data_IF_722887031309
#
_entry.id   IF_722887031309
#
_cell.length_a   1.000
_cell.length_b   1.000
_cell.length_c   1.000
_cell.angle_alpha   90.00
_cell.angle_beta   90.00
_cell.angle_gamma   90.00
#
_symmetry.space_group_name_H-M   'P 1'
#
loop_
_entity.id
_entity.type
_entity.pdbx_description
1 polymer ?
#
# COMPACT_ATOMS: atom_id res chain seq x y z
N UNK A 1 2.44 14.94 12.48
CA UNK A 1 1.99 14.91 11.40
C UNK A 1 1.22 13.51 10.89
N UNK A 2 -0.10 13.57 11.50
CA UNK A 2 -1.66 12.86 11.45
C UNK A 2 -1.42 12.70 9.77
N UNK A 3 -1.58 11.13 9.08
CA UNK A 3 -2.04 10.68 7.94
C UNK A 3 -3.44 10.36 8.57
N UNK A 4 -4.37 11.71 8.99
CA UNK A 4 -6.03 11.68 9.06
C UNK A 4 -6.09 11.33 7.66
N UNK A 5 -6.05 10.11 7.13
CA UNK A 5 -7.46 9.76 6.22
C UNK A 5 -8.67 10.77 5.64
N UNK A 6 -9.35 10.35 4.71
CA UNK A 6 -10.27 11.32 4.22
C UNK A 6 -11.44 10.99 5.79
N UNK A 7 -12.03 10.49 6.46
CA UNK A 7 -12.77 10.34 7.36
C UNK A 7 -12.48 9.43 8.54
N UNK A 8 -13.12 10.03 9.83
CA UNK A 8 -12.79 9.48 10.99
C UNK A 8 -12.35 7.71 11.39
N UNK A 9 -11.80 7.54 11.26
CA UNK A 9 -11.49 5.73 11.51
C UNK A 9 -9.73 5.83 12.14
N UNK A 10 -9.51 4.40 12.05
CA UNK A 10 -8.01 4.02 12.11
C UNK A 10 -7.29 4.00 11.22
N UNK A 11 -6.15 5.27 10.95
CA UNK A 11 -5.60 5.20 9.90
C UNK A 11 -4.40 4.32 10.64
N UNK A 12 -4.04 3.05 9.54
CA UNK A 12 -2.73 2.24 10.08
C UNK A 12 -1.66 2.69 9.32
N UNK A 13 -0.32 2.99 9.64
CA UNK A 13 1.38 2.87 8.82
C UNK A 13 1.47 1.21 9.59
N UNK A 14 2.20 -0.03 8.35
CA UNK A 14 2.54 -1.27 8.80
C UNK A 14 3.65 -1.24 8.07
N UNK A 15 3.92 -0.93 6.94
CA UNK A 15 5.75 -0.47 6.31
C UNK A 15 6.08 0.60 6.53
N UNK A 16 7.50 0.39 6.45
CA UNK A 16 8.31 1.71 6.84
C UNK A 16 9.70 1.25 5.27
N UNK A 17 9.86 2.05 4.66
CA UNK A 17 11.43 1.72 4.30
C UNK A 17 12.02 2.90 4.26
N UNK A 18 13.27 3.19 4.19
CA UNK A 18 14.22 4.05 4.46
C UNK A 18 15.38 3.95 3.42
N UNK A 19 15.32 5.06 2.68
CA UNK A 19 16.30 5.21 1.44
C UNK A 19 17.71 5.73 1.97
N UNK A 20 18.90 5.74 1.37
CA UNK A 20 20.64 6.35 1.64
C UNK A 20 20.18 7.60 1.39
N UNK A 21 19.27 8.38 1.29
CA UNK A 21 18.86 9.87 1.38
C UNK A 21 18.53 10.71 2.45
N UNK A 22 17.79 9.61 3.30
CA UNK A 22 16.91 10.10 4.37
C UNK A 22 15.60 10.04 3.82
N UNK A 23 15.28 9.89 2.80
CA UNK A 23 13.80 10.03 2.38
C UNK A 23 13.33 8.31 2.65
N UNK A 24 12.03 8.46 2.87
CA UNK A 24 11.26 7.10 3.21
C UNK A 24 10.17 7.04 2.80
N UNK A 25 9.62 5.73 2.41
CA UNK A 25 8.22 5.46 2.37
C UNK A 25 7.43 5.01 3.72
N UNK A 26 6.34 5.62 3.77
CA UNK A 26 5.19 4.93 5.07
C UNK A 26 4.08 4.52 4.22
N UNK A 27 3.63 3.04 4.71
CA UNK A 27 2.52 2.59 3.74
C UNK A 27 1.65 1.94 4.99
N UNK A 28 0.30 1.78 4.56
CA UNK A 28 -0.46 0.79 4.97
C UNK A 28 -2.04 0.91 4.62
N UNK A 29 -3.26 1.42 5.41
CA UNK A 29 -4.09 1.55 4.67
C UNK A 29 -4.97 2.86 5.27
N UNK A 30 -6.15 3.10 5.21
CA UNK A 30 -6.96 4.49 5.63
C UNK A 30 -8.52 4.20 5.51
N UNK A 31 -9.39 4.77 6.39
CA UNK A 31 -10.66 4.65 5.63
C UNK A 31 -11.02 5.80 4.86
N UNK A 32 -12.02 5.31 3.93
CA UNK A 32 -12.30 6.09 2.53
C UNK A 32 -14.22 5.92 2.59
N UNK A 33 -14.93 7.31 2.31
CA UNK A 33 -15.80 7.06 2.64
C UNK A 33 -17.02 6.54 1.34
N UNK A 34 -17.44 5.22 1.61
CA UNK A 34 -18.58 4.44 0.67
C UNK A 34 -17.38 3.23 0.35
N UNK A 35 -15.80 3.35 0.95
CA UNK A 35 -15.43 2.13 -0.31
C UNK A 35 -14.52 1.40 0.49
N UNK A 36 -14.54 1.60 2.33
CA UNK A 36 -14.03 0.39 2.98
C UNK A 36 -12.59 0.94 3.58
N UNK A 37 -11.57 0.34 3.33
CA UNK A 37 -10.52 0.76 3.78
C UNK A 37 -9.57 0.71 2.63
N UNK A 38 -9.01 1.86 1.79
CA UNK A 38 -7.95 1.98 0.74
C UNK A 38 -6.74 1.97 1.09
N UNK A 39 -5.96 1.13 0.42
CA UNK A 39 -4.66 1.41 0.72
C UNK A 39 -3.60 2.79 0.42
N UNK A 40 -2.88 3.12 1.54
CA UNK A 40 -2.14 4.51 1.29
C UNK A 40 -0.36 4.28 1.37
N UNK A 41 0.27 4.92 0.23
CA UNK A 41 1.76 4.67 0.29
C UNK A 41 1.78 6.65 0.12
N UNK A 42 2.85 6.77 0.84
CA UNK A 42 3.80 8.34 1.01
C UNK A 42 5.14 7.95 0.96
N UNK A 43 5.48 8.86 0.30
CA UNK A 43 7.25 9.64 0.18
C UNK A 43 7.48 10.59 0.66
N UNK A 44 8.77 10.27 1.77
CA UNK A 44 8.82 11.67 2.44
C UNK A 44 10.09 12.79 2.08
N UNK A 45 10.37 13.52 2.09
CA UNK A 45 11.65 13.79 2.53
C UNK A 45 12.19 13.96 3.80
N UNK A 46 13.34 14.20 4.11
CA UNK A 46 14.07 14.04 5.32
C UNK A 46 13.97 14.55 6.45
N UNK A 47 13.37 16.15 5.92
CA UNK A 47 12.32 16.95 6.65
C UNK A 47 11.43 15.94 7.45
N UNK A 48 11.09 15.32 7.03
CA UNK A 48 9.35 14.05 6.69
C UNK A 48 8.28 15.08 6.57
N UNK A 49 8.64 16.27 5.19
CA UNK A 49 7.68 16.56 4.19
C UNK A 49 7.10 15.48 3.47
N UNK A 50 5.97 15.68 2.96
CA UNK A 50 5.41 14.43 2.28
C UNK A 50 5.65 14.87 0.41
N UNK A 51 6.33 14.19 0.07
CA UNK A 51 6.53 14.26 -1.31
C UNK A 51 5.42 14.04 -2.02
N UNK A 52 5.15 12.89 -1.70
CA UNK A 52 3.88 12.42 -2.86
C UNK A 52 2.80 11.32 -1.74
N UNK A 53 1.36 11.23 -2.27
CA UNK A 53 0.76 10.36 -1.33
C UNK A 53 -0.01 9.42 -2.80
N UNK A 54 -0.07 8.07 -2.65
CA UNK A 54 -0.72 7.63 -3.70
C UNK A 54 -2.01 6.40 -2.62
N UNK A 55 -2.70 6.40 -3.26
CA UNK A 55 -4.19 5.57 -3.02
C UNK A 55 -4.14 4.81 -3.94
N UNK A 56 -5.01 3.31 -2.89
CA UNK A 56 -5.71 2.44 -4.14
C UNK A 56 -6.64 1.74 -3.85
N UNK A 57 -7.77 1.88 -4.22
CA UNK A 57 -8.72 1.20 -3.83
C UNK A 57 -9.70 -0.25 -5.04
N UNK A 58 -8.97 -1.21 -4.89
CA UNK A 58 -9.60 -2.33 -5.13
C UNK A 58 -10.59 -2.56 -5.65
N UNK A 59 -10.71 -3.83 -6.57
CA UNK A 59 -11.97 -3.99 -7.37
C UNK A 59 -13.29 -4.07 -6.66
N UNK A 60 -12.90 -4.26 -5.69
CA UNK A 60 -14.44 -4.58 -4.91
C UNK A 60 -14.97 -3.05 -4.06
N UNK A 61 -14.42 -2.29 -4.22
CA UNK A 61 -14.25 -1.16 -2.72
C UNK A 61 -14.60 -1.95 -1.91
N UNK A 62 -13.59 -2.72 -1.33
CA UNK A 62 -13.55 -3.08 0.23
C UNK A 62 -12.25 -3.33 0.91
N UNK A 63 -12.08 -4.00 1.79
CA UNK A 63 -10.72 -4.12 2.38
C UNK A 63 -9.80 -4.18 1.61
N UNK A 64 -8.68 -3.04 1.86
CA UNK A 64 -7.37 -3.25 0.53
C UNK A 64 -6.22 -2.64 1.76
N UNK A 65 -5.34 -3.31 2.33
CA UNK A 65 -4.24 -2.68 2.87
C UNK A 65 -3.21 -3.59 2.18
N UNK A 66 -1.80 -2.32 2.67
CA UNK A 66 -0.67 -2.59 2.59
C UNK A 66 -0.01 -3.23 3.55
N UNK A 67 0.42 -4.09 3.81
CA UNK A 67 1.22 -5.51 5.09
C UNK A 67 2.41 -4.52 4.86
N UNK A 68 3.24 -5.01 4.07
CA UNK A 68 4.49 -4.38 3.94
C UNK A 68 5.36 -3.84 2.84
N UNK A 69 6.64 -2.97 2.84
CA UNK A 69 7.01 -2.27 1.57
C UNK A 69 8.57 -2.72 1.82
N UNK A 70 9.07 -3.05 1.13
CA UNK A 70 10.77 -3.17 0.42
C UNK A 70 11.11 -1.94 -0.72
N UNK A 71 12.31 -1.59 -0.19
CA UNK A 71 12.90 -0.80 -1.22
C UNK A 71 13.55 -1.65 -2.44
N UNK A 72 13.40 -0.88 -3.84
CA UNK A 72 14.13 -1.40 -4.85
C UNK A 72 14.67 -0.15 -5.82
N UNK A 73 15.84 -0.67 -6.60
CA UNK A 73 16.62 -0.14 -6.97
C UNK A 73 16.23 1.17 -8.19
N UNK A 74 16.72 2.58 -7.96
CA UNK A 74 16.39 3.71 -8.42
C UNK A 74 15.29 4.41 -7.65
N UNK A 75 15.18 4.22 -6.07
CA UNK A 75 14.24 4.91 -5.78
C UNK A 75 12.56 4.13 -5.33
N UNK A 76 12.71 3.06 -6.03
CA UNK A 76 11.60 2.88 -6.03
C UNK A 76 10.86 1.71 -4.86
N UNK A 77 10.08 1.35 -4.76
CA UNK A 77 9.13 0.69 -3.91
C UNK A 77 8.14 -0.52 -3.90
N UNK A 78 8.50 -1.18 -3.45
CA UNK A 78 7.57 -3.01 -3.67
C UNK A 78 6.66 -2.92 -2.43
N UNK A 79 5.11 -2.33 -3.20
CA UNK A 79 4.25 -2.78 -1.65
C UNK A 79 3.67 -4.09 -1.75
N UNK A 80 3.10 -4.64 -0.84
CA UNK A 80 2.95 -6.14 -0.56
C UNK A 80 1.55 -5.74 0.49
N UNK A 81 0.68 -6.43 0.73
CA UNK A 81 -0.50 -6.58 1.13
C UNK A 81 -1.65 -7.64 0.38
N UNK A 82 -2.91 -7.60 0.60
CA UNK A 82 -4.32 -7.63 -0.17
C UNK A 82 -5.00 -6.77 -0.79
N UNK A 83 -6.21 -7.46 -1.31
CA UNK A 83 -6.92 -6.61 -1.95
C UNK A 83 -8.47 -6.98 -1.89
N UNK A 84 -9.22 -6.76 -2.05
CA UNK A 84 -10.53 -7.63 -2.06
C UNK A 84 -11.01 -7.64 -3.53
N UNK A 85 -11.45 -8.63 -4.30
CA UNK A 85 -12.34 -9.10 -5.27
C UNK A 85 -13.80 -8.97 -5.09
N UNK A 86 -13.85 -8.78 -6.51
CA UNK A 86 -16.11 -9.15 -6.79
C UNK A 86 -16.55 -10.22 -5.89
N UNK A 87 -15.80 -10.74 -6.65
CA UNK A 87 -16.27 -12.75 -6.70
C UNK A 87 -15.66 -13.50 -5.43
N UNK A 88 -14.56 -12.86 -4.62
CA UNK A 88 -13.49 -13.57 -3.84
C UNK A 88 -13.35 -12.69 -2.66
N UNK A 89 -12.48 -12.91 -1.58
CA UNK A 89 -12.57 -12.66 -0.11
C UNK A 89 -11.08 -12.00 -0.48
N UNK A 90 -10.01 -12.03 0.17
CA UNK A 90 -8.94 -11.68 -0.38
C UNK A 90 -7.51 -12.11 -1.36
N UNK A 91 -7.44 -11.37 -1.59
CA UNK A 91 -5.57 -11.96 -2.98
C UNK A 91 -4.73 -10.81 -2.60
N UNK A 92 -3.64 -11.87 -2.96
CA UNK A 92 -2.53 -11.73 -2.77
C UNK A 92 -2.51 -10.10 -3.93
N UNK A 93 -2.04 -8.64 -3.21
CA UNK A 93 -1.54 -7.69 -4.39
C UNK A 93 -0.16 -7.54 -3.84
N UNK A 94 0.27 -7.24 -4.90
CA UNK A 94 1.57 -6.69 -4.89
C UNK A 94 1.78 -5.48 -5.81
N UNK A 95 1.93 -4.47 -5.71
CA UNK A 95 2.41 -3.22 -6.85
C UNK A 95 3.65 -2.63 -6.39
N UNK A 96 4.74 -2.16 -7.48
CA UNK A 96 5.70 -1.43 -7.94
C UNK A 96 5.63 -0.29 -8.52
N UNK A 97 6.21 0.73 -7.64
CA UNK A 97 6.29 2.26 -7.60
C UNK A 97 7.53 2.38 -8.34
N UNK A 98 7.39 3.62 -9.02
CA UNK A 98 8.69 4.58 -9.34
C UNK A 98 8.71 5.53 -8.28
N UNK A 99 10.25 6.15 -8.46
CA UNK A 99 10.48 7.25 -7.45
C UNK A 99 9.16 8.57 -7.52
N UNK A 100 8.61 8.68 -8.36
CA UNK A 100 7.91 9.71 -8.86
C UNK A 100 6.55 9.18 -8.47
N UNK A 101 6.22 8.22 -8.10
CA UNK A 101 4.38 7.40 -7.64
C UNK A 101 4.18 6.72 -8.55
N UNK A 102 4.70 6.56 -10.10
CA UNK A 102 4.05 5.97 -11.06
C UNK A 102 3.51 4.34 -10.53
N UNK A 103 2.78 3.70 -10.89
CA UNK A 103 2.93 2.19 -11.18
C UNK A 103 3.63 1.98 -12.59
N UNK A 104 4.21 1.13 -12.19
CA UNK A 104 5.57 0.16 -12.69
C UNK A 104 4.47 -1.02 -13.26
N UNK A 105 4.33 -1.50 -12.55
CA UNK A 105 3.32 -2.83 -12.53
C UNK A 105 3.00 -3.09 -11.18
N UNK A 106 1.34 -4.40 -11.54
CA UNK A 106 0.86 -4.37 -10.56
C UNK A 106 0.83 -6.38 -10.48
N UNK A 107 0.75 -6.85 -9.40
CA UNK A 107 0.53 -8.46 -9.27
C UNK A 107 -0.36 -8.89 -8.18
N UNK A 108 -1.39 -9.74 -9.25
CA UNK A 108 -2.32 -10.18 -7.87
C UNK A 108 -2.19 -12.35 -7.99
N UNK A 109 -1.87 -12.31 -6.57
CA UNK A 109 -2.14 -13.84 -6.90
C UNK A 109 -3.48 -14.47 -5.98
N UNK A 110 -4.40 -15.61 -6.56
CA UNK A 110 -5.61 -15.86 -5.93
C UNK A 110 -5.31 -17.08 -6.13
N UNK A 111 -5.79 -17.55 -4.78
CA UNK A 111 -5.82 -19.17 -4.63
C UNK A 111 -7.09 -19.58 -5.10
N UNK A 112 -7.46 -20.96 -5.72
CA UNK A 112 -8.49 -22.02 -6.15
C UNK A 112 -9.25 -22.23 -5.59
N UNK A 113 -8.93 -21.83 -4.52
CA UNK A 113 -10.15 -21.92 -3.13
C UNK A 113 -11.31 -20.99 -2.65
N UNK A 114 -11.31 -19.75 -3.21
CA UNK A 114 -11.17 -18.50 -2.69
C UNK A 114 -11.69 -18.41 -1.51
N UNK A 115 -10.55 -18.41 -0.37
CA UNK A 115 -9.40 -18.51 0.87
C UNK A 115 -9.44 -16.97 0.80
N UNK A 116 -8.98 -16.70 1.77
CA UNK A 116 -8.20 -15.61 2.79
C UNK A 116 -6.12 -15.65 2.02
N UNK A 117 -6.31 -15.06 0.97
CA UNK A 117 -4.55 -14.98 0.67
C UNK A 117 -4.11 -13.79 0.58
N UNK A 118 -2.83 -13.55 1.55
CA UNK A 118 -2.45 -12.38 2.00
C UNK A 118 -0.40 -12.77 2.04
N UNK A 119 -0.15 -11.34 1.52
CA UNK A 119 1.41 -11.36 1.99
C UNK A 119 1.60 -10.29 2.79
N UNK A 120 2.05 -10.90 3.88
CA UNK A 120 2.27 -10.02 5.32
C UNK A 120 3.84 -9.75 5.36
N UNK A 121 4.87 -9.66 4.39
CA UNK A 121 6.12 -8.99 4.45
C UNK A 121 7.25 -9.39 3.45
N UNK A 122 7.60 -8.15 2.79
CA UNK A 122 9.02 -7.72 2.19
C UNK A 122 10.05 -7.52 2.05
N UNK A 123 10.86 -8.24 1.64
CA UNK A 123 12.51 -8.09 2.08
C UNK A 123 12.97 -8.22 0.59
N UNK A 124 14.44 -7.28 0.38
CA UNK A 124 14.90 -7.66 -0.74
C UNK A 124 16.82 -8.13 -0.19
#
# INVERSE_FOLDING_TARGET
MTVDGPVSGSDQARGIVVEDSELFYVGGFAPVDLQGQDTWLRRHGADGSALWTKTYNGPASAGDIIRGLAGAPNNEVIAVGHHTTVDQMQDMWIRRYGESGNVLWTRTYTGDGGAHDQAEGAAV
#
